data_IF_275278529338
#
_entry.id   IF_275278529338
#
_cell.length_a   1.000
_cell.length_b   1.000
_cell.length_c   1.000
_cell.angle_alpha   90.00
_cell.angle_beta   90.00
_cell.angle_gamma   90.00
#
_symmetry.space_group_name_H-M   'P 1'
#
loop_
_entity.id
_entity.type
_entity.pdbx_description
1 polymer ?
#
# COMPACT_ATOMS: atom_id res chain seq x y z
N UNK A 1 61.31 -16.58 -17.40
CA UNK A 1 60.14 -16.72 -17.60
C UNK A 1 59.35 -15.38 -16.58
N UNK A 2 58.50 -14.47 -17.89
CA UNK A 2 57.47 -13.77 -16.88
C UNK A 2 56.42 -13.58 -16.73
N UNK A 3 56.22 -14.51 -15.71
CA UNK A 3 54.24 -14.45 -15.81
C UNK A 3 53.82 -13.43 -15.61
N UNK A 4 52.92 -12.89 -16.79
CA UNK A 4 51.94 -11.37 -16.79
C UNK A 4 50.63 -12.05 -16.03
N UNK A 5 50.27 -11.32 -14.79
CA UNK A 5 48.82 -11.88 -14.64
C UNK A 5 47.71 -10.90 -14.83
N UNK A 6 47.21 -10.89 -16.03
CA UNK A 6 46.16 -10.01 -16.61
C UNK A 6 45.27 -9.79 -15.29
N UNK A 7 44.94 -8.55 -14.48
CA UNK A 7 43.92 -7.93 -13.28
C UNK A 7 42.72 -7.68 -14.11
N UNK A 8 41.71 -8.64 -14.33
CA UNK A 8 40.46 -8.08 -15.00
C UNK A 8 39.18 -7.24 -14.00
N UNK A 9 39.36 -5.57 -14.52
CA UNK A 9 38.63 -5.25 -13.86
C UNK A 9 36.98 -5.80 -14.20
N UNK A 10 36.38 -6.15 -13.20
CA UNK A 10 34.50 -5.81 -13.72
C UNK A 10 34.12 -4.89 -13.29
N UNK A 11 34.17 -3.81 -14.24
CA UNK A 11 33.34 -2.66 -14.66
C UNK A 11 32.17 -2.80 -13.99
N UNK A 12 31.23 -2.84 -12.54
CA UNK A 12 29.84 -3.31 -12.54
C UNK A 12 29.43 -1.69 -13.05
N UNK A 13 28.59 -2.03 -14.35
CA UNK A 13 27.62 -0.59 -14.88
C UNK A 13 26.12 -0.82 -14.16
N UNK A 14 25.87 0.62 -13.75
CA UNK A 14 24.75 0.68 -12.95
C UNK A 14 23.50 0.14 -14.22
N UNK A 15 22.87 -0.74 -13.92
CA UNK A 15 21.51 -0.92 -15.07
C UNK A 15 20.58 -0.03 -14.93
N UNK A 16 20.20 0.86 -15.13
CA UNK A 16 19.24 1.90 -14.66
C UNK A 16 18.11 1.01 -14.85
N UNK A 17 17.30 0.83 -13.99
CA UNK A 17 15.80 -0.09 -13.85
C UNK A 17 15.00 1.24 -14.55
N UNK A 18 14.57 0.77 -15.60
CA UNK A 18 13.05 1.17 -16.55
C UNK A 18 12.19 1.27 -15.55
N UNK A 19 11.84 2.83 -15.57
CA UNK A 19 10.43 3.17 -15.02
C UNK A 19 9.27 2.42 -15.57
N UNK A 20 8.38 2.18 -14.82
CA UNK A 20 7.01 1.85 -15.41
C UNK A 20 6.13 2.71 -16.26
N UNK A 21 5.77 1.62 -16.75
CA UNK A 21 4.22 2.77 -17.49
C UNK A 21 3.07 2.26 -17.65
N UNK A 22 2.12 2.68 -17.17
CA UNK A 22 0.83 2.33 -16.72
C UNK A 22 -0.25 2.52 -17.51
N UNK A 23 -0.74 2.22 -18.29
CA UNK A 23 -2.13 1.50 -19.26
C UNK A 23 -3.59 1.60 -19.17
N UNK A 24 -4.57 2.55 -19.61
CA UNK A 24 -6.00 2.51 -19.25
C UNK A 24 -6.30 3.14 -17.69
N UNK A 25 -7.24 2.27 -16.86
CA UNK A 25 -8.03 2.68 -15.65
C UNK A 25 -7.58 1.55 -15.08
N UNK A 26 -8.23 1.71 -13.73
CA UNK A 26 -7.82 0.53 -12.62
C UNK A 26 -8.37 -0.44 -12.53
N UNK A 27 -9.84 -0.11 -13.48
CA UNK A 27 -10.45 -1.84 -13.71
C UNK A 27 -10.00 -2.12 -14.93
N UNK A 28 -9.88 -1.42 -16.45
CA UNK A 28 -9.25 -1.95 -17.06
C UNK A 28 -7.89 -1.19 -17.69
N UNK A 29 -7.09 -2.39 -17.41
CA UNK A 29 -5.34 -1.56 -17.40
C UNK A 29 -4.73 -2.48 -17.81
N UNK A 30 -3.15 -2.18 -18.11
CA UNK A 30 -1.70 -3.05 -17.70
C UNK A 30 -0.61 -2.40 -17.22
N UNK A 31 0.11 -3.14 -16.89
CA UNK A 31 1.57 -2.06 -16.73
C UNK A 31 3.00 -2.79 -17.23
N UNK A 32 3.56 -1.91 -17.51
CA UNK A 32 5.06 -2.50 -18.05
C UNK A 32 5.95 -2.13 -17.18
N UNK A 33 6.93 -2.82 -16.57
CA UNK A 33 8.11 -3.07 -15.77
C UNK A 33 7.30 -2.66 -14.50
N UNK A 34 6.42 -3.36 -14.04
CA UNK A 34 5.90 -3.68 -12.62
C UNK A 34 6.95 -4.16 -11.91
N UNK A 35 6.96 -3.28 -10.52
CA UNK A 35 8.01 -3.52 -9.47
C UNK A 35 7.01 -4.50 -8.48
N UNK A 36 7.87 -5.47 -7.70
CA UNK A 36 7.51 -6.44 -6.44
C UNK A 36 7.76 -5.13 -5.51
N UNK A 37 6.62 -5.15 -4.59
CA UNK A 37 7.04 -4.40 -3.48
C UNK A 37 7.95 -5.28 -2.21
N UNK A 38 8.90 -4.23 -1.53
CA UNK A 38 9.80 -5.46 -0.41
C UNK A 38 8.28 -6.46 0.51
N UNK A 39 9.29 -7.25 0.79
CA UNK A 39 8.50 -8.59 1.83
C UNK A 39 8.16 -7.50 3.19
N UNK A 40 9.34 -6.52 3.68
CA UNK A 40 9.23 -5.80 4.80
C UNK A 40 10.45 -4.88 4.52
N UNK A 41 10.28 -3.59 6.06
CA UNK A 41 11.16 -3.06 5.98
C UNK A 41 11.08 -2.59 7.39
N UNK A 42 11.63 -1.94 8.06
CA UNK A 42 11.98 -1.42 9.39
C UNK A 42 10.67 -1.23 10.04
N UNK A 43 9.74 -0.74 9.47
CA UNK A 43 7.84 -0.52 9.89
C UNK A 43 7.07 -0.91 9.46
N UNK A 44 7.13 -1.88 8.31
CA UNK A 44 6.52 -2.93 7.47
C UNK A 44 6.28 -4.15 7.67
N UNK A 45 5.34 -4.69 7.25
CA UNK A 45 5.50 -6.19 6.22
C UNK A 45 4.48 -6.79 5.14
N UNK A 46 4.87 -7.30 4.11
CA UNK A 46 3.76 -7.98 3.76
C UNK A 46 2.31 -8.90 4.59
N UNK A 47 1.05 -8.51 3.48
CA UNK A 47 0.28 -9.63 4.44
C UNK A 47 0.50 -11.08 4.24
N UNK A 48 1.10 -11.28 3.58
CA UNK A 48 1.21 -12.97 3.28
C UNK A 48 2.34 -13.33 1.99
N UNK A 49 3.02 -14.31 2.87
CA UNK A 49 4.53 -14.84 2.03
C UNK A 49 4.15 -15.18 0.35
N UNK A 50 2.71 -15.87 0.12
CA UNK A 50 2.16 -16.85 -0.57
C UNK A 50 2.11 -16.02 -1.54
N UNK A 51 1.05 -14.87 -1.55
CA UNK A 51 0.31 -14.26 -2.50
C UNK A 51 1.43 -13.42 -2.82
N UNK A 52 2.83 -13.08 -2.10
CA UNK A 52 3.87 -12.14 -2.81
C UNK A 52 4.27 -13.14 -3.60
N UNK A 53 5.11 -14.20 -3.38
CA UNK A 53 5.21 -15.54 -4.29
C UNK A 53 4.10 -15.68 -5.62
N UNK A 54 3.02 -15.61 -5.87
CA UNK A 54 1.98 -15.75 -6.66
C UNK A 54 1.83 -14.43 -7.72
N UNK A 55 2.99 -13.24 -7.46
CA UNK A 55 3.09 -12.63 -8.14
C UNK A 55 2.01 -11.36 -7.45
N UNK A 56 1.39 -11.05 -6.12
CA UNK A 56 -0.34 -10.42 -6.46
C UNK A 56 0.48 -8.78 -5.87
N UNK A 57 1.53 -8.64 -5.64
CA UNK A 57 2.32 -7.37 -5.07
C UNK A 57 3.44 -6.54 -6.09
N UNK A 58 2.88 -6.60 -6.87
CA UNK A 58 3.33 -5.61 -7.66
C UNK A 58 2.51 -4.44 -8.67
N UNK A 59 3.60 -3.13 -8.13
CA UNK A 59 2.83 -1.79 -8.37
C UNK A 59 3.69 -0.96 -9.66
N UNK A 60 3.57 0.35 -9.82
CA UNK A 60 4.04 0.71 -10.32
C UNK A 60 4.91 1.68 -9.74
N UNK A 61 6.66 1.56 -9.98
CA UNK A 61 7.59 1.94 -9.95
C UNK A 61 7.73 3.14 -9.23
N UNK A 62 6.89 4.47 -9.85
CA UNK A 62 6.55 5.67 -8.38
C UNK A 62 5.71 5.48 -7.37
N UNK A 63 4.50 4.45 -7.74
CA UNK A 63 3.83 4.18 -6.63
C UNK A 63 4.97 3.56 -5.19
N UNK A 64 5.69 2.17 -5.65
CA UNK A 64 6.25 1.98 -5.21
C UNK A 64 7.65 3.14 -4.17
N UNK A 65 7.86 4.11 -4.95
CA UNK A 65 9.09 4.82 -4.53
C UNK A 65 7.77 5.78 -3.37
N UNK A 66 6.64 6.38 -3.24
CA UNK A 66 6.07 6.95 -2.52
C UNK A 66 5.67 5.92 -1.35
N UNK A 67 5.64 4.78 -1.44
CA UNK A 67 4.55 4.29 -0.44
C UNK A 67 6.11 3.67 0.59
N UNK A 68 7.37 3.22 0.52
CA UNK A 68 8.73 3.04 0.62
C UNK A 68 8.99 4.29 1.64
N UNK A 69 9.00 5.56 0.91
CA UNK A 69 9.15 7.19 1.73
C UNK A 69 8.15 7.32 2.38
N UNK A 70 6.73 6.59 2.58
CA UNK A 70 5.89 7.16 3.48
C UNK A 70 6.07 6.46 4.75
N UNK A 71 6.56 5.06 4.16
CA UNK A 71 7.15 4.33 5.52
C UNK A 71 8.18 4.62 6.32
N UNK A 72 9.23 5.24 5.81
CA UNK A 72 10.44 5.97 6.44
C UNK A 72 10.31 6.79 7.08
N UNK A 73 9.35 8.08 6.61
CA UNK A 73 9.41 8.99 7.34
C UNK A 73 7.85 8.34 8.61
N UNK A 74 7.40 7.52 8.47
CA UNK A 74 6.52 7.55 9.75
C UNK A 74 7.46 6.64 11.00
N UNK A 75 8.78 5.95 10.32
CA UNK A 75 9.83 5.48 11.60
C UNK A 75 10.18 6.34 12.31
N UNK A 76 10.18 7.93 11.99
CA UNK A 76 10.71 8.93 12.52
C UNK A 76 9.63 9.15 13.17
N UNK A 77 8.50 9.49 12.58
CA UNK A 77 7.32 10.49 12.92
C UNK A 77 5.95 9.35 14.01
N UNK A 78 6.31 8.24 13.83
CA UNK A 78 5.44 7.02 14.51
C UNK A 78 6.27 5.91 15.01
N UNK A 79 7.75 5.53 15.59
CA UNK A 79 8.62 4.86 16.14
C UNK A 79 7.58 3.50 16.42
N UNK A 80 6.70 3.72 17.28
CA UNK A 80 6.30 2.80 17.85
C UNK A 80 5.03 1.91 17.13
N UNK A 81 4.71 2.37 15.76
CA UNK A 81 3.97 1.85 15.00
C UNK A 81 4.29 1.24 13.87
N UNK A 82 3.55 -0.09 13.77
CA UNK A 82 3.66 -1.10 12.34
C UNK A 82 2.77 -0.95 11.40
N UNK A 83 3.11 -1.47 10.39
CA UNK A 83 2.26 -1.21 8.84
C UNK A 83 2.09 -2.78 8.18
N UNK A 84 0.94 -3.16 7.64
CA UNK A 84 0.85 -3.94 6.88
C UNK A 84 0.54 -3.61 5.23
N UNK A 85 0.83 -3.72 4.21
CA UNK A 85 0.40 -3.63 3.23
C UNK A 85 0.12 -4.80 2.58
N UNK A 86 -0.93 -5.28 1.80
CA UNK A 86 -2.11 -6.16 1.41
C UNK A 86 -1.96 -6.28 -0.56
N UNK A 87 -3.09 -6.73 -1.07
CA UNK A 87 -3.27 -6.96 -2.39
C UNK A 87 -2.86 -5.66 -3.35
N UNK A 88 -2.55 -5.67 -4.41
CA UNK A 88 -1.86 -4.32 -5.41
C UNK A 88 -2.11 -4.67 -6.21
N UNK A 89 -1.57 -5.62 -6.91
CA UNK A 89 -1.81 -5.61 -8.84
C UNK A 89 -0.84 -7.03 -9.09
N UNK A 90 -0.72 -7.48 -10.48
CA UNK A 90 0.30 -8.15 -11.32
C UNK A 90 1.33 -7.75 -11.68
N UNK A 91 2.10 -7.96 -12.20
CA UNK A 91 3.79 -7.53 -13.10
C UNK A 91 3.21 -6.72 -13.99
N UNK A 92 2.40 -7.26 -14.76
CA UNK A 92 2.12 -6.87 -16.01
C UNK A 92 0.52 -6.24 -16.25
N UNK A 93 0.39 -6.00 -14.80
CA UNK A 93 -1.43 -5.91 -14.75
C UNK A 93 -2.54 -6.21 -14.77
N UNK A 94 -3.07 -6.08 -15.52
CA UNK A 94 -4.48 -7.28 -16.10
C UNK A 94 -5.39 -7.06 -15.12
N UNK A 95 -6.19 -7.88 -15.85
CA UNK A 95 -7.50 -8.63 -14.57
C UNK A 95 -7.10 -9.43 -13.57
N UNK A 96 -6.98 -8.92 -12.41
CA UNK A 96 -6.62 -9.19 -10.84
C UNK A 96 -8.08 -9.82 -10.28
N UNK A 97 -8.34 -10.89 -10.21
CA UNK A 97 -9.55 -11.48 -9.70
C UNK A 97 -9.38 -11.96 -7.72
N UNK A 98 -10.30 -11.49 -7.08
CA UNK A 98 -11.31 -11.23 -7.38
C UNK A 98 -11.83 -9.78 -7.41
N UNK A 99 -10.80 -8.64 -7.09
CA UNK A 99 -11.07 -7.80 -7.46
C UNK A 99 -11.46 -7.17 -8.76
N UNK A 100 -11.82 -6.18 -8.84
CA UNK A 100 -12.54 -5.17 -10.22
C UNK A 100 -11.51 -4.18 -10.40
N UNK A 101 -10.50 -3.81 -9.93
CA UNK A 101 -9.71 -2.93 -9.93
C UNK A 101 -8.11 -3.37 -9.80
N UNK A 102 -7.22 -2.61 -9.35
CA UNK A 102 -5.83 -3.22 -9.29
C UNK A 102 -5.46 -3.67 -10.61
N UNK A 103 -5.76 -3.14 -12.33
CA UNK A 103 -5.11 -3.58 -13.01
C UNK A 103 -3.98 -2.73 -13.64
N UNK A 104 -3.86 -1.49 -12.92
CA UNK A 104 -2.65 -1.01 -13.93
C UNK A 104 -1.44 -0.17 -12.65
N UNK A 105 -1.29 -0.93 -11.92
CA UNK A 105 -0.43 -0.83 -10.77
C UNK A 105 -0.62 0.84 -9.93
N UNK A 106 -1.53 1.07 -10.19
CA UNK A 106 -1.74 2.45 -9.16
C UNK A 106 -3.00 2.15 -8.15
N UNK A 107 -3.27 0.81 -7.44
CA UNK A 107 -4.02 0.85 -6.57
C UNK A 107 -3.56 -0.16 -5.47
N UNK A 108 -3.07 -0.01 -4.42
CA UNK A 108 -2.72 -0.53 -3.36
C UNK A 108 -3.97 -1.01 -2.21
N UNK A 109 -4.15 -2.27 -1.36
CA UNK A 109 -4.93 -2.21 -0.31
C UNK A 109 -3.50 -2.28 0.30
N UNK A 110 -3.73 -1.86 1.84
CA UNK A 110 -3.02 -1.98 3.21
C UNK A 110 -4.15 -2.37 4.21
N UNK A 111 -3.43 -3.21 5.51
CA UNK A 111 -4.44 -3.72 6.18
C UNK A 111 -4.36 -2.62 7.18
N UNK A 112 -5.81 -2.29 7.57
CA UNK A 112 -5.81 -1.34 8.95
C UNK A 112 -4.74 -1.64 9.69
N UNK A 113 -4.23 -0.61 10.78
CA UNK A 113 -3.55 -0.36 11.36
C UNK A 113 -4.00 -1.11 13.16
N UNK A 114 -3.58 -1.72 13.95
CA UNK A 114 -4.67 -2.07 15.22
C UNK A 114 -3.16 -1.66 16.27
N UNK A 115 -4.06 -2.23 17.76
CA UNK A 115 -3.42 -2.35 18.78
C UNK A 115 -4.48 -3.16 19.56
N UNK A 116 -3.17 -3.89 20.42
CA UNK A 116 -3.79 -5.05 21.56
C UNK A 116 -4.57 -4.31 22.31
N UNK A 117 -5.06 -5.21 23.35
CA UNK A 117 -5.52 -4.65 24.57
C UNK A 117 -4.53 -3.87 26.11
N UNK A 118 -3.10 -4.24 25.33
CA UNK A 118 -2.31 -3.43 25.96
C UNK A 118 -2.04 -1.47 26.02
N UNK A 119 -2.64 -1.42 24.21
CA UNK A 119 -2.30 -0.45 23.70
C UNK A 119 -1.20 -0.73 22.44
N UNK A 120 -0.64 -1.74 22.64
CA UNK A 120 0.78 -1.88 21.81
C UNK A 120 -0.12 -2.07 20.47
N UNK A 121 1.03 -0.87 19.10
CA UNK A 121 0.35 -1.07 17.74
C UNK A 121 1.33 -2.56 17.24
N UNK A 122 0.08 -3.57 16.90
CA UNK A 122 0.33 -5.01 16.33
C UNK A 122 -0.25 -5.11 14.49
N UNK A 123 0.18 -6.26 14.47
CA UNK A 123 -0.31 -6.67 13.15
C UNK A 123 -1.57 -6.88 13.00
N UNK A 124 -2.57 -6.54 11.97
CA UNK A 124 -3.84 -7.05 12.16
C UNK A 124 -3.28 -9.11 11.76
N UNK A 125 -4.11 -9.76 12.11
CA UNK A 125 -3.63 -11.87 11.62
C UNK A 125 -3.91 -11.35 10.45
N UNK A 126 -3.02 -12.04 9.33
CA UNK A 126 -3.48 -12.67 8.12
C UNK A 126 -2.79 -14.08 8.10
N UNK A 127 -3.59 -14.85 7.52
CA UNK A 127 -3.70 -16.11 7.89
C UNK A 127 -4.33 -16.83 6.68
N UNK A 128 -4.21 -18.19 6.26
CA UNK A 128 -5.44 -18.73 5.42
C UNK A 128 -6.80 -18.67 5.65
N UNK A 129 -6.90 -19.08 6.75
CA UNK A 129 -8.54 -19.32 7.44
C UNK A 129 -9.05 -17.75 7.28
N UNK A 130 -8.37 -16.45 7.71
CA UNK A 130 -9.41 -15.56 7.91
C UNK A 130 -9.28 -14.75 6.55
N UNK A 131 -9.03 -15.30 5.47
CA UNK A 131 -8.79 -15.08 3.90
C UNK A 131 -7.59 -13.99 3.91
N UNK A 132 -6.17 -14.59 4.81
CA UNK A 132 -5.58 -13.01 4.98
C UNK A 132 -5.82 -12.25 5.24
N UNK A 133 -6.49 -12.00 6.09
CA UNK A 133 -7.22 -10.59 7.11
C UNK A 133 -8.75 -10.12 6.29
N UNK A 134 -8.83 -10.94 5.00
CA UNK A 134 -10.29 -10.06 4.34
C UNK A 134 -11.02 -10.74 4.53
N UNK A 135 -11.47 -11.81 5.84
CA UNK A 135 -12.72 -12.19 6.60
C UNK A 135 -12.78 -11.51 7.74
N UNK A 136 -11.86 -10.60 8.10
CA UNK A 136 -12.49 -9.79 9.54
C UNK A 136 -13.53 -8.73 9.15
N UNK A 137 -14.08 -8.38 10.33
CA UNK A 137 -14.75 -7.57 10.22
C UNK A 137 -15.12 -6.64 11.58
N UNK A 138 -14.19 -5.56 11.24
CA UNK A 138 -15.03 -4.28 12.59
C UNK A 138 -16.36 -4.17 12.94
N UNK A 139 -16.33 -3.64 14.38
CA UNK A 139 -17.54 -3.24 14.46
C UNK A 139 -17.85 -1.72 14.35
N UNK A 140 -19.17 -0.93 14.55
CA UNK A 140 -19.48 0.30 14.40
C UNK A 140 -18.05 1.35 15.19
N UNK A 141 -17.56 0.84 16.42
CA UNK A 141 -16.37 1.27 16.85
C UNK A 141 -14.95 1.01 16.90
N UNK A 142 -14.97 0.14 15.49
CA UNK A 142 -13.47 -0.39 15.15
C UNK A 142 -12.87 -1.38 16.02
N UNK A 143 -13.66 -2.13 16.57
CA UNK A 143 -13.13 -3.37 17.48
C UNK A 143 -13.72 -4.47 16.74
N UNK A 144 -12.47 -5.31 17.14
CA UNK A 144 -12.69 -6.80 16.54
C UNK A 144 -11.98 -7.83 17.54
N UNK A 145 -12.25 -8.90 17.86
CA UNK A 145 -11.98 -9.62 19.05
C UNK A 145 -11.01 -8.55 20.09
N UNK A 146 -9.64 -9.10 20.23
CA UNK A 146 -8.71 -8.00 21.40
C UNK A 146 -8.78 -6.81 20.22
N UNK A 147 -8.40 -6.91 19.00
CA UNK A 147 -8.39 -5.53 18.44
C UNK A 147 -9.18 -4.09 18.65
N UNK A 148 -8.58 -3.36 18.66
CA UNK A 148 -8.91 -1.75 18.27
C UNK A 148 -7.95 -0.86 17.21
N UNK A 149 -8.83 -0.60 16.39
CA UNK A 149 -8.54 0.49 15.25
C UNK A 149 -7.74 1.47 15.66
N UNK A 150 -6.34 1.64 15.22
CA UNK A 150 -5.49 2.37 15.74
C UNK A 150 -5.59 3.97 14.48
N UNK A 151 -6.36 4.91 14.43
CA UNK A 151 -6.95 5.99 14.13
C UNK A 151 -5.85 6.25 13.64
N UNK A 152 -5.00 6.64 14.81
CA UNK A 152 -3.45 7.69 14.68
C UNK A 152 -2.85 6.74 14.05
N UNK A 153 -2.24 5.83 13.65
CA UNK A 153 -1.49 5.39 12.79
C UNK A 153 -2.09 5.25 11.47
N UNK A 154 -3.22 4.77 11.61
CA UNK A 154 -4.35 4.81 10.05
C UNK A 154 -4.30 6.36 9.09
N UNK A 155 -4.16 7.12 10.17
CA UNK A 155 -4.41 8.70 9.46
C UNK A 155 -2.93 9.27 9.18
N UNK A 156 -1.95 8.71 10.32
CA UNK A 156 -0.71 9.23 9.54
C UNK A 156 -0.22 8.46 8.45
N UNK A 157 -0.59 7.46 8.21
CA UNK A 157 0.28 6.81 6.96
C UNK A 157 -0.78 7.11 5.84
N UNK A 158 -2.05 7.36 6.01
CA UNK A 158 -2.71 8.07 4.75
C UNK A 158 -1.92 9.79 4.11
N UNK A 159 -1.78 10.83 5.47
CA UNK A 159 -1.10 11.80 5.27
C UNK A 159 0.34 11.48 4.99
N UNK A 160 1.05 10.54 5.25
CA UNK A 160 2.72 10.57 4.86
C UNK A 160 2.50 9.79 2.99
N UNK A 161 1.35 9.07 2.85
CA UNK A 161 1.20 8.78 1.88
C UNK A 161 0.95 9.90 0.21
N UNK A 162 -0.28 10.45 0.74
CA UNK A 162 -0.57 11.76 0.22
C UNK A 162 1.22 12.95 0.68
N UNK A 163 1.45 13.47 1.13
CA UNK A 163 2.52 13.72 1.03
C UNK A 163 3.72 13.64 0.17
N UNK A 164 4.11 12.11 0.45
CA UNK A 164 5.23 12.28 -0.50
C UNK A 164 4.79 11.79 -2.02
N UNK A 165 3.56 11.63 -2.80
CA UNK A 165 2.85 11.82 -4.06
C UNK A 165 2.98 12.87 -4.22
N UNK A 166 2.96 13.98 -3.68
CA UNK A 166 2.64 15.60 -3.61
C UNK A 166 4.62 16.09 -3.90
N UNK A 167 5.48 15.31 -2.93
CA UNK A 167 6.54 15.56 -3.41
C UNK A 167 7.41 15.15 -5.02
N UNK A 168 6.68 13.72 -5.01
CA UNK A 168 6.79 13.93 -6.17
C UNK A 168 6.29 13.80 -7.78
N UNK A 169 5.71 14.84 -7.06
CA UNK A 169 4.28 15.65 -8.40
C UNK A 169 2.93 14.92 -8.60
N UNK A 170 2.43 13.81 -8.44
CA UNK A 170 1.27 13.29 -8.22
C UNK A 170 0.49 13.26 -7.11
N UNK A 171 -0.86 12.94 -7.46
CA UNK A 171 -2.18 13.09 -5.51
C UNK A 171 -2.29 11.85 -5.66
N UNK A 172 -3.30 11.35 -4.81
CA UNK A 172 -4.09 10.36 -4.58
C UNK A 172 -5.54 10.39 -5.07
N UNK A 173 -6.01 9.86 -5.75
CA UNK A 173 -7.28 9.61 -6.36
C UNK A 173 -8.28 9.75 -5.53
N UNK A 174 -8.41 8.30 -4.71
CA UNK A 174 -9.11 8.35 -3.73
C UNK A 174 -8.57 7.38 -2.93
N UNK A 175 -9.10 7.86 -1.92
CA UNK A 175 -8.93 6.58 -0.48
C UNK A 175 -10.58 5.98 -0.01
N UNK A 176 -10.53 4.52 -0.35
CA UNK A 176 -11.82 3.66 0.12
C UNK A 176 -11.08 3.22 1.49
N UNK A 177 -12.07 2.99 2.64
CA UNK A 177 -12.26 3.19 4.11
C UNK A 177 -13.90 2.93 4.31
N UNK A 178 -14.28 1.92 5.32
CA UNK A 178 -16.22 2.07 5.33
C UNK A 178 -15.67 3.61 6.12
N UNK A 179 -17.22 3.85 5.36
CA UNK A 179 -17.88 5.58 5.74
C UNK A 179 -18.57 5.28 7.22
N UNK A 180 -18.52 4.13 8.29
CA UNK A 180 -19.10 4.44 9.29
C UNK A 180 -17.57 4.87 10.41
N UNK A 181 -16.57 4.20 9.90
CA UNK A 181 -15.24 4.43 10.35
C UNK A 181 -14.91 5.43 9.87
N UNK A 182 -14.80 6.40 9.05
CA UNK A 182 -14.33 7.71 8.60
C UNK A 182 -14.39 8.76 10.27
N UNK A 183 -15.79 8.66 10.67
CA UNK A 183 -15.45 9.80 11.70
C UNK A 183 -14.67 9.44 12.77
N UNK A 184 -14.05 8.50 13.28
CA UNK A 184 -13.27 8.52 13.97
C UNK A 184 -12.02 8.30 13.32
N UNK A 185 -11.51 8.29 12.58
CA UNK A 185 -10.65 8.87 11.74
C UNK A 185 -10.24 10.20 11.67
N UNK A 186 -11.33 10.85 11.35
CA UNK A 186 -11.89 12.50 11.45
C UNK A 186 -11.43 13.03 12.68
N UNK A 187 -11.17 12.18 13.54
CA UNK A 187 -10.77 12.73 15.37
C UNK A 187 -10.08 12.89 15.82
N UNK A 188 -8.56 12.36 14.95
CA UNK A 188 -7.45 12.14 14.80
C UNK A 188 -6.78 13.83 14.49
N UNK A 189 -5.30 14.00 15.49
CA UNK A 189 -4.54 15.19 15.06
C UNK A 189 -4.43 15.20 13.12
N UNK A 190 -4.28 14.19 12.87
CA UNK A 190 -4.21 14.42 11.38
C UNK A 190 -5.84 14.54 10.36
N UNK A 191 -6.77 14.72 10.99
CA UNK A 191 -8.16 15.05 10.21
C UNK A 191 -8.40 15.60 9.53
N UNK A 192 -8.11 17.24 10.23
CA UNK A 192 -7.54 18.23 9.20
C UNK A 192 -7.28 18.42 7.91
N UNK A 193 -5.90 17.64 8.38
CA UNK A 193 -5.44 17.14 6.59
C UNK A 193 -6.51 16.88 6.07
N UNK A 194 -6.51 15.40 6.67
CA UNK A 194 -6.99 14.77 5.52
C UNK A 194 -8.44 14.99 4.78
N UNK A 195 -9.52 15.77 5.67
CA UNK A 195 -10.44 16.65 5.38
C UNK A 195 -10.38 17.71 4.33
N UNK A 196 -9.32 17.81 4.15
CA UNK A 196 -8.83 18.91 2.98
C UNK A 196 -8.19 18.88 1.87
N UNK A 197 -7.26 17.29 2.14
CA UNK A 197 -6.67 16.85 1.09
C UNK A 197 -6.95 15.54 0.59
N UNK A 198 -7.96 14.49 1.40
CA UNK A 198 -8.03 13.48 0.73
C UNK A 198 -9.43 13.09 0.40
N UNK A 199 -9.64 12.76 -1.28
CA UNK A 199 -11.29 12.16 -1.09
C UNK A 199 -11.42 11.10 -0.59
N UNK A 200 -12.10 10.68 0.36
CA UNK A 200 -12.81 9.30 1.17
C UNK A 200 -14.02 8.68 0.10
N UNK A 201 -14.45 7.43 -0.23
CA UNK A 201 -15.05 6.87 -0.54
C UNK A 201 -16.35 7.10 0.42
N UNK A 202 -17.88 7.56 0.00
CA UNK A 202 -18.55 7.99 0.82
C UNK A 202 -19.44 6.69 0.78
N UNK A 203 -19.69 5.97 -0.33
CA UNK A 203 -20.84 4.78 -0.23
C UNK A 203 -20.12 3.35 -0.23
N UNK A 204 -20.87 2.94 0.95
CA UNK A 204 -20.53 1.25 1.16
C UNK A 204 -20.23 0.59 0.04
N UNK A 205 -19.37 0.56 0.09
CA UNK A 205 -18.83 -0.79 -1.15
C UNK A 205 -19.44 -1.90 -1.01
N UNK A 206 -19.77 -3.05 -2.04
CA UNK A 206 -20.31 -4.46 -1.66
C UNK A 206 -19.07 -5.55 -0.75
N UNK A 207 -18.21 -5.47 -0.92
CA UNK A 207 -17.22 -5.67 0.35
C UNK A 207 -17.07 -4.69 1.13
N UNK A 208 -17.11 -4.99 2.57
CA UNK A 208 -16.48 -4.17 3.25
C UNK A 208 -15.19 -3.34 3.29
N UNK A 209 -14.51 -2.32 4.06
CA UNK A 209 -13.18 -2.11 4.18
C UNK A 209 -12.98 -1.37 5.40
N UNK A 210 -13.55 -2.19 6.48
CA UNK A 210 -13.06 -1.88 7.60
C UNK A 210 -11.43 -2.38 8.04
N UNK A 211 -11.20 -3.64 7.61
CA UNK A 211 -10.18 -4.61 7.86
C UNK A 211 -8.81 -4.15 7.35
N UNK A 212 -9.71 -3.60 5.40
CA UNK A 212 -8.24 -2.58 4.68
C UNK A 212 -8.70 -1.62 4.34
N UNK A 213 -8.02 -1.01 3.96
CA UNK A 213 -8.20 0.72 3.23
C UNK A 213 -7.55 0.20 1.92
N UNK A 214 -8.45 1.01 0.77
CA UNK A 214 -7.56 0.95 -0.85
C UNK A 214 -7.06 2.38 -1.02
N UNK A 215 -6.50 2.52 -1.41
CA UNK A 215 -5.66 4.03 -2.08
C UNK A 215 -5.59 3.59 -3.75
N UNK A 216 -6.06 4.67 -3.95
CA UNK A 216 -6.00 4.84 -5.84
C UNK A 216 -4.59 6.07 -6.12
N UNK A 217 -3.78 5.88 -6.70
CA UNK A 217 -2.81 7.08 -6.60
C UNK A 217 -3.37 7.61 -8.47
N UNK A 218 -3.07 8.70 -8.43
CA UNK A 218 -3.10 9.59 -9.48
C UNK A 218 -2.15 9.91 -10.45
N UNK A 219 -1.55 8.80 -11.02
CA UNK A 219 -0.45 8.88 -11.86
C UNK A 219 -1.14 8.76 -13.50
N UNK A 220 -0.50 9.64 -14.04
CA UNK A 220 -0.92 9.93 -15.75
C UNK A 220 -0.32 8.82 -15.91
N UNK A 221 -1.49 7.66 -16.76
CA UNK A 221 -1.00 6.56 -17.92
C UNK A 221 -1.36 6.71 -19.32
N UNK A 222 -0.95 5.86 -19.99
CA UNK A 222 -0.81 5.68 -21.71
C UNK A 222 -2.32 5.55 -21.75
N UNK A 223 -3.10 5.80 -23.06
CA UNK A 223 -4.24 4.93 -23.86
C UNK A 223 -4.02 3.56 -23.85
N UNK A 224 -5.21 3.10 -23.31
CA UNK A 224 -5.00 1.30 -23.50
C UNK A 224 -5.36 0.95 -24.99
N UNK A 225 -4.26 0.79 -26.09
CA UNK A 225 -4.90 0.19 -27.10
C UNK A 225 -5.47 -1.06 -27.46
#
# INVERSE_FOLDING_TARGET
MKLIVLVIFMLSVPVLAKDSTCYGTTSKGRLENGIELPRSGDNFVAYSTIARLAGRTYVHSQVERIILNAYKSLEKEQPDKIFKYAETGFKEGGQFKPHKTHRNGLSVDFMTPVIDESGQSVHLPTHPLNKFGYDIEFDGKGQYEEYTIDYIALAAHIVALHKEAVTQGVDLWRVIFDPKLQPELFKTSYGPYLKKHIQFSKKRSWVRHDEHYHVDFAIPCKELN
#
